data_IF_711233601835
#
_entry.id   IF_711233601835
#
_cell.length_a   1.000
_cell.length_b   1.000
_cell.length_c   1.000
_cell.angle_alpha   90.00
_cell.angle_beta   90.00
_cell.angle_gamma   90.00
#
_symmetry.space_group_name_H-M   'P 1'
#
loop_
_entity.id
_entity.type
_entity.pdbx_description
1 polymer ?
#
# COMPACT_ATOMS: atom_id res chain seq x y z
N UNK A 1 1.31 9.37 -25.50
CA UNK A 1 1.56 9.45 -24.47
C UNK A 1 0.79 8.43 -23.70
N UNK A 2 1.64 6.87 -23.20
CA UNK A 2 1.11 6.20 -22.63
C UNK A 2 1.32 6.16 -20.93
N UNK A 3 0.64 6.60 -20.79
CA UNK A 3 0.17 7.38 -18.86
C UNK A 3 0.37 6.02 -18.40
N UNK A 4 1.47 5.54 -18.11
CA UNK A 4 1.41 4.36 -17.45
C UNK A 4 0.72 4.64 -16.00
N UNK A 5 -0.11 3.20 -15.60
CA UNK A 5 -1.13 3.38 -14.53
C UNK A 5 -0.03 3.72 -13.04
N UNK A 6 -0.57 4.78 -12.54
CA UNK A 6 -0.30 5.18 -11.59
C UNK A 6 -1.09 4.63 -10.37
N UNK A 7 -0.36 4.10 -9.98
CA UNK A 7 -1.07 3.54 -8.38
C UNK A 7 0.02 4.00 -7.09
N UNK A 8 -1.37 4.81 -6.96
CA UNK A 8 -0.90 5.57 -5.54
C UNK A 8 -1.48 5.07 -3.97
N UNK A 9 -0.70 4.60 -3.01
CA UNK A 9 -0.60 4.16 -1.64
C UNK A 9 -0.97 5.07 -0.42
N UNK A 10 -1.88 5.20 -0.31
CA UNK A 10 -1.85 6.53 0.70
C UNK A 10 -1.97 5.87 1.93
N UNK A 11 -1.33 6.65 2.55
CA UNK A 11 -1.08 5.89 4.10
C UNK A 11 -1.30 6.85 5.37
N UNK A 12 -1.79 6.30 6.78
CA UNK A 12 -1.93 7.09 7.59
C UNK A 12 -0.68 7.30 8.64
N UNK A 13 -0.43 7.78 9.76
CA UNK A 13 0.19 7.65 10.79
C UNK A 13 -0.63 6.49 11.64
N UNK A 14 0.49 5.66 12.43
CA UNK A 14 -0.08 4.94 13.11
C UNK A 14 0.65 4.85 14.34
N UNK A 15 0.58 4.14 15.07
CA UNK A 15 1.29 4.11 16.49
C UNK A 15 2.26 2.68 16.50
N UNK A 16 3.35 2.80 16.73
CA UNK A 16 4.40 1.65 17.08
C UNK A 16 5.64 1.88 18.44
N UNK A 17 5.57 1.01 19.09
CA UNK A 17 6.06 1.12 20.29
C UNK A 17 6.12 2.52 21.17
N UNK A 18 4.66 3.18 21.37
CA UNK A 18 4.44 4.18 21.80
C UNK A 18 4.24 5.50 21.13
N UNK A 19 5.10 5.81 19.62
CA UNK A 19 5.51 6.36 18.87
C UNK A 19 4.16 6.64 17.61
N UNK A 20 3.47 7.80 17.60
CA UNK A 20 3.05 7.92 16.58
C UNK A 20 3.45 8.38 15.04
N UNK A 21 4.05 7.66 14.22
CA UNK A 21 4.57 8.43 13.24
C UNK A 21 3.76 7.38 11.32
N UNK A 22 4.36 7.60 10.75
CA UNK A 22 4.08 7.69 9.28
C UNK A 22 5.05 6.78 8.49
N UNK A 23 5.10 5.49 9.37
CA UNK A 23 6.15 4.46 9.25
C UNK A 23 5.82 4.05 7.62
N UNK A 24 6.71 3.56 6.83
CA UNK A 24 6.86 3.12 5.69
C UNK A 24 7.02 1.68 5.80
N UNK A 25 7.81 0.73 6.59
CA UNK A 25 8.46 -0.60 6.75
C UNK A 25 7.15 -1.63 6.59
N UNK A 26 6.06 -1.15 7.02
CA UNK A 26 4.84 -2.39 6.63
C UNK A 26 3.68 -2.27 5.26
N UNK A 27 4.91 -1.24 4.49
CA UNK A 27 4.01 -1.07 3.01
C UNK A 27 5.13 -1.31 2.05
N UNK A 28 6.33 -1.64 2.58
CA UNK A 28 7.38 -2.11 1.37
C UNK A 28 7.02 -3.56 0.93
N UNK A 29 6.21 -4.33 1.46
CA UNK A 29 5.62 -5.75 1.13
C UNK A 29 4.74 -5.31 -0.01
N UNK A 30 4.04 -4.23 -0.14
CA UNK A 30 3.00 -3.86 -1.06
C UNK A 30 3.45 -3.67 -2.58
N UNK A 31 4.28 -2.38 -1.87
CA UNK A 31 5.47 -1.41 -3.04
C UNK A 31 5.98 -2.95 -3.99
N UNK A 32 6.98 -4.07 -3.33
CA UNK A 32 7.71 -4.97 -3.83
C UNK A 32 7.09 -5.51 -4.77
N UNK A 33 5.55 -6.22 -4.36
CA UNK A 33 4.60 -6.87 -5.21
C UNK A 33 4.33 -6.07 -6.31
N UNK A 34 3.45 -4.92 -6.43
CA UNK A 34 3.37 -4.18 -7.15
C UNK A 34 4.82 -3.73 -8.18
N UNK A 35 5.73 -3.58 -7.91
CA UNK A 35 6.66 -2.94 -8.20
C UNK A 35 7.44 -4.21 -9.54
N UNK A 36 7.42 -5.59 -8.85
CA UNK A 36 7.43 -6.41 -9.34
C UNK A 36 6.73 -7.22 -10.60
N UNK A 37 6.05 -6.56 -10.47
CA UNK A 37 5.02 -6.48 -11.91
C UNK A 37 5.21 -5.72 -13.01
N UNK A 38 6.09 -4.38 -12.84
CA UNK A 38 6.14 -3.29 -13.46
C UNK A 38 5.02 -2.56 -13.03
N UNK A 39 4.36 -2.08 -12.45
CA UNK A 39 3.25 -0.99 -12.29
C UNK A 39 4.20 -0.01 -11.05
N UNK A 40 3.82 1.13 -11.31
CA UNK A 40 4.09 2.04 -11.29
C UNK A 40 3.81 2.82 -9.43
N UNK A 41 4.49 2.57 -8.84
CA UNK A 41 4.00 2.79 -7.33
C UNK A 41 4.15 4.13 -6.58
N UNK A 42 3.02 5.26 -5.85
CA UNK A 42 3.39 6.55 -5.26
C UNK A 42 2.86 6.34 -4.03
N UNK A 43 3.42 6.65 -3.12
CA UNK A 43 3.78 6.99 -1.26
C UNK A 43 3.21 8.18 -1.78
N UNK A 44 1.48 7.98 -0.67
CA UNK A 44 1.37 9.63 0.09
C UNK A 44 0.55 9.34 1.34
N UNK A 45 1.09 10.32 1.75
CA UNK A 45 0.98 10.71 3.16
C UNK A 45 -0.34 11.04 3.56
N UNK A 46 -1.56 10.30 4.47
CA UNK A 46 -3.12 10.82 4.68
C UNK A 46 -2.90 11.26 5.86
N UNK A 47 -3.48 12.29 6.62
CA UNK A 47 -4.14 12.43 7.64
C UNK A 47 -5.23 11.54 8.59
N UNK A 48 -5.80 10.24 7.81
CA UNK A 48 -5.88 9.44 8.92
C UNK A 48 -5.47 7.81 9.22
N UNK A 49 -5.68 8.41 10.40
CA UNK A 49 -4.69 7.75 11.41
C UNK A 49 -5.50 5.95 11.19
N UNK A 50 -3.75 5.11 11.42
CA UNK A 50 -4.22 4.03 11.32
C UNK A 50 -4.70 3.05 9.95
N UNK A 51 -4.67 4.02 8.65
CA UNK A 51 -5.59 3.98 7.75
C UNK A 51 -4.48 3.41 5.95
N UNK A 52 -4.47 2.50 6.06
CA UNK A 52 -3.93 2.21 4.17
C UNK A 52 -4.46 2.11 3.34
N UNK A 53 -4.83 3.26 2.05
CA UNK A 53 -5.57 3.04 0.80
C UNK A 53 -4.78 3.18 0.16
N UNK A 54 -5.24 1.90 -1.24
CA UNK A 54 -4.64 2.18 -2.71
C UNK A 54 -5.63 2.20 -3.56
N UNK A 55 -4.89 3.50 -4.31
CA UNK A 55 -6.03 4.60 -5.13
C UNK A 55 -5.77 3.87 -6.71
N UNK A 56 -6.12 3.72 -7.49
CA UNK A 56 -5.58 3.38 -9.30
C UNK A 56 -6.68 4.24 -10.07
N UNK A 57 -6.05 5.24 -10.68
CA UNK A 57 -6.61 6.27 -11.64
C UNK A 57 -7.47 6.88 -10.50
N UNK A 58 -6.75 7.64 -9.43
CA UNK A 58 -7.91 8.21 -8.22
C UNK A 58 -8.94 7.12 -7.40
N UNK A 59 -9.13 6.01 -7.75
CA UNK A 59 -10.38 5.59 -7.14
C UNK A 59 -9.54 4.85 -6.34
N UNK A 60 -10.10 4.51 -5.06
CA UNK A 60 -10.01 3.16 -4.01
C UNK A 60 -10.48 2.03 -4.52
N UNK A 61 -9.19 1.11 -4.95
CA UNK A 61 -9.44 0.11 -5.22
C UNK A 61 -9.21 -1.50 -3.96
N UNK A 62 -8.66 -0.60 -2.54
CA UNK A 62 -7.96 -1.27 -1.83
C UNK A 62 -7.87 -0.31 -1.10
N UNK A 63 -8.68 -0.77 0.53
CA UNK A 63 -8.27 -0.20 1.77
C UNK A 63 -8.01 -1.33 3.23
N UNK A 64 -7.01 -0.89 3.67
CA UNK A 64 -7.16 -1.63 5.41
C UNK A 64 -6.37 -0.81 6.41
N UNK A 65 -6.56 -1.37 7.94
CA UNK A 65 -5.56 -0.83 8.22
C UNK A 65 -3.98 -1.23 8.57
N UNK A 66 -3.15 -0.23 8.44
CA UNK A 66 -1.80 -0.34 8.22
C UNK A 66 -0.98 -1.17 9.08
N UNK A 67 -1.91 -1.36 10.49
CA UNK A 67 -1.29 -1.99 11.71
C UNK A 67 -1.63 -3.29 11.10
N UNK A 68 -2.89 -3.82 10.35
CA UNK A 68 -2.95 -4.72 9.64
C UNK A 68 -1.88 -5.81 8.67
N UNK A 69 -1.07 -5.02 8.42
CA UNK A 69 -0.12 -5.19 6.94
C UNK A 69 1.01 -6.01 8.29
N UNK A 70 1.58 -6.90 7.94
CA UNK A 70 2.97 -7.50 8.59
C UNK A 70 3.91 -7.04 8.13
N UNK A 71 4.83 -6.77 8.81
CA UNK A 71 6.28 -6.07 8.88
C UNK A 71 7.34 -7.65 7.76
N UNK A 72 7.41 -6.66 6.68
CA UNK A 72 8.25 -8.10 5.45
C UNK A 72 8.73 -7.33 4.33
N UNK A 73 9.94 -7.70 3.90
CA UNK A 73 10.24 -6.88 2.70
C UNK A 73 9.56 -7.03 0.98
N UNK A 74 9.48 -8.45 0.80
CA UNK A 74 8.74 -8.77 -0.41
C UNK A 74 7.23 -9.20 -0.15
N UNK A 75 6.50 -9.26 0.71
CA UNK A 75 5.07 -9.15 0.71
C UNK A 75 4.35 -10.70 0.34
N UNK A 76 5.39 -11.67 0.21
CA UNK A 76 4.62 -12.88 -0.28
C UNK A 76 3.99 -13.84 0.90
N UNK A 77 4.88 -13.63 2.50
CA UNK A 77 3.94 -13.99 3.52
C UNK A 77 2.42 -13.41 3.62
N UNK A 78 2.05 -11.83 3.56
CA UNK A 78 1.53 -11.19 3.89
C UNK A 78 0.30 -11.30 3.63
N UNK A 79 -1.08 -11.89 4.00
CA UNK A 79 -2.28 -12.42 3.24
C UNK A 79 -2.66 -10.84 2.73
N UNK A 80 -2.37 -10.14 3.46
CA UNK A 80 -3.27 -8.73 3.46
C UNK A 80 -2.43 -7.94 2.27
N UNK A 81 -1.38 -8.06 2.23
CA UNK A 81 -0.75 -7.40 1.24
C UNK A 81 -0.75 -8.44 -0.56
N UNK A 82 -0.72 -9.73 -0.18
CA UNK A 82 -1.29 -10.62 -1.73
C UNK A 82 -2.79 -10.13 -1.95
N UNK A 83 -3.69 -9.77 -0.85
CA UNK A 83 -4.86 -9.55 -1.49
C UNK A 83 -5.12 -8.06 -1.94
N UNK A 84 -4.33 -7.08 -1.46
CA UNK A 84 -4.29 -5.74 -2.25
C UNK A 84 -3.16 -5.84 -3.30
N UNK A 85 -2.59 -6.98 -3.73
CA UNK A 85 -1.69 -7.01 -4.93
C UNK A 85 -3.09 -7.50 -5.77
N UNK A 86 -3.80 -8.57 -5.32
CA UNK A 86 -4.99 -8.87 -6.43
C UNK A 86 -5.87 -8.34 -6.74
N UNK A 87 -6.23 -7.34 -6.02
CA UNK A 87 -7.29 -6.33 -6.02
C UNK A 87 -6.82 -5.42 -7.15
N UNK A 88 -5.34 -4.62 -6.92
CA UNK A 88 -4.83 -3.51 -7.76
C UNK A 88 -4.67 -4.39 -9.52
N UNK A 89 -4.58 -5.72 -9.51
CA UNK A 89 -4.03 -6.33 -10.77
C UNK A 89 -5.89 -6.51 -11.34
N UNK A 90 -6.49 -6.84 -10.88
CA UNK A 90 -7.49 -6.75 -11.43
C UNK A 90 -8.43 -5.23 -11.67
N UNK A 91 -7.97 -4.56 -11.36
CA UNK A 91 -8.33 -3.08 -11.72
C UNK A 91 -7.50 -2.34 -12.38
N UNK A 92 -6.16 -2.97 -12.94
CA UNK A 92 -5.37 -2.54 -13.71
C UNK A 92 -5.77 -3.08 -15.39
#
# INVERSE_FOLDING_TARGET
>A
MSSEPIVVIQHGPYKRFNIVNYGFERLEGIQSLLRNEGVNVILRRSNQFDQCSILYQGKTVFSCPITSLEFGSDGESDPIAQNAFQKVKSAI
#
